data_IF_752011617581
#
_entry.id   IF_752011617581
#
_cell.length_a   1.000
_cell.length_b   1.000
_cell.length_c   1.000
_cell.angle_alpha   90.00
_cell.angle_beta   90.00
_cell.angle_gamma   90.00
#
_symmetry.space_group_name_H-M   'P 1'
#
loop_
_entity.id
_entity.type
_entity.pdbx_description
1 polymer ?
#
# COMPACT_ATOMS: atom_id res chain seq x y z
N UNK A 1 33.22 -66.23 13.87
CA UNK A 1 32.04 -66.02 14.63
C UNK A 1 31.50 -64.24 14.10
N UNK A 2 30.84 -63.59 13.64
CA UNK A 2 30.11 -62.60 12.64
C UNK A 2 29.23 -62.10 13.64
N UNK A 3 29.87 -60.62 13.99
CA UNK A 3 28.77 -60.02 15.29
C UNK A 3 28.29 -59.04 14.36
N UNK A 4 26.99 -59.17 13.85
CA UNK A 4 26.14 -58.36 13.50
C UNK A 4 25.79 -56.93 14.06
N UNK A 5 26.46 -55.93 14.31
CA UNK A 5 26.48 -54.75 15.28
C UNK A 5 24.90 -53.77 14.64
N UNK A 6 24.09 -54.14 15.26
CA UNK A 6 22.74 -53.74 14.93
C UNK A 6 22.89 -51.83 15.13
N UNK A 7 23.09 -51.14 14.13
CA UNK A 7 22.96 -50.03 13.91
C UNK A 7 21.47 -49.38 13.74
N UNK A 8 21.10 -50.11 14.49
CA UNK A 8 19.52 -49.42 14.22
C UNK A 8 18.69 -48.45 14.98
N UNK A 9 19.93 -47.41 15.97
CA UNK A 9 18.92 -46.06 16.46
C UNK A 9 20.33 -45.41 15.75
N UNK A 10 21.62 -45.25 15.49
CA UNK A 10 22.10 -44.02 14.96
C UNK A 10 22.10 -43.58 14.22
N UNK A 11 21.20 -43.74 13.19
CA UNK A 11 20.58 -43.11 12.14
C UNK A 11 19.71 -42.02 12.81
N UNK A 12 19.23 -42.45 13.66
CA UNK A 12 18.08 -41.80 14.48
C UNK A 12 18.49 -40.67 15.53
N UNK A 13 19.63 -40.93 15.88
CA UNK A 13 20.11 -39.96 16.53
C UNK A 13 21.12 -38.70 15.36
N UNK A 14 21.17 -39.23 14.66
CA UNK A 14 21.99 -38.10 13.41
C UNK A 14 21.05 -37.02 12.63
N UNK A 15 20.04 -37.96 12.45
CA UNK A 15 18.81 -37.23 11.89
C UNK A 15 18.52 -36.19 13.48
N UNK A 16 17.87 -36.53 14.14
CA UNK A 16 17.69 -35.69 15.59
C UNK A 16 18.31 -34.57 15.48
N UNK A 17 19.88 -34.36 15.37
CA UNK A 17 21.10 -33.35 15.27
C UNK A 17 20.60 -32.74 13.88
N UNK A 18 20.49 -32.88 13.06
CA UNK A 18 20.34 -32.31 12.18
C UNK A 18 19.02 -31.53 11.60
N UNK A 19 18.27 -31.90 12.46
CA UNK A 19 16.84 -31.54 12.32
C UNK A 19 16.43 -30.24 12.82
N UNK A 20 16.58 -29.27 13.74
CA UNK A 20 16.47 -28.73 14.34
C UNK A 20 17.58 -27.36 13.20
N UNK A 21 18.75 -27.82 13.28
CA UNK A 21 19.49 -26.80 12.08
C UNK A 21 19.05 -26.68 10.88
N UNK A 22 18.46 -27.77 10.23
CA UNK A 22 17.15 -28.02 9.26
C UNK A 22 16.24 -26.94 9.07
N UNK A 23 15.11 -26.59 10.40
CA UNK A 23 14.44 -26.52 10.93
C UNK A 23 14.64 -24.60 10.90
N UNK A 24 16.05 -24.31 11.30
CA UNK A 24 16.19 -23.21 11.84
C UNK A 24 16.51 -21.99 10.43
N UNK A 25 17.18 -23.03 9.42
CA UNK A 25 16.84 -22.25 8.45
C UNK A 25 16.02 -22.35 7.37
N UNK A 26 15.06 -23.33 6.92
CA UNK A 26 13.43 -23.35 6.82
C UNK A 26 12.90 -21.99 7.07
N UNK A 27 13.03 -21.90 8.48
CA UNK A 27 12.08 -20.81 9.23
C UNK A 27 12.80 -19.34 8.89
N UNK A 28 14.21 -19.49 8.48
CA UNK A 28 14.50 -18.12 7.92
C UNK A 28 14.13 -17.99 6.81
N UNK A 29 14.31 -18.41 5.96
CA UNK A 29 14.11 -18.74 4.76
C UNK A 29 12.30 -17.95 4.53
N UNK A 30 11.56 -18.81 5.24
CA UNK A 30 10.36 -18.44 5.13
C UNK A 30 9.96 -17.37 5.88
N UNK A 31 10.77 -16.74 7.09
CA UNK A 31 10.34 -15.28 7.54
C UNK A 31 10.88 -13.86 6.11
N UNK A 32 12.39 -14.51 6.13
CA UNK A 32 12.52 -13.69 4.65
C UNK A 32 11.92 -13.22 3.64
N UNK A 33 11.48 -14.43 2.93
CA UNK A 33 10.27 -14.40 1.75
C UNK A 33 8.85 -13.48 2.20
N UNK A 34 8.31 -13.65 3.41
CA UNK A 34 7.24 -13.68 3.95
C UNK A 34 7.35 -11.67 4.26
N UNK A 35 8.41 -11.33 4.86
CA UNK A 35 9.00 -9.93 4.97
C UNK A 35 9.22 -9.18 3.55
N UNK A 36 9.84 -9.91 2.55
CA UNK A 36 9.94 -9.30 1.68
C UNK A 36 8.76 -9.09 0.66
N UNK A 37 7.82 -10.03 0.82
CA UNK A 37 6.39 -10.20 0.00
C UNK A 37 5.83 -9.20 0.35
N UNK A 38 5.45 -8.59 1.72
CA UNK A 38 5.13 -7.89 2.33
C UNK A 38 5.03 -6.33 2.32
N UNK A 39 6.80 -6.29 2.03
CA UNK A 39 7.16 -4.98 1.82
C UNK A 39 7.29 -4.16 0.26
N UNK A 40 7.40 -5.41 -0.61
CA UNK A 40 6.50 -5.56 -1.93
C UNK A 40 5.34 -5.59 -1.98
N UNK A 41 4.55 -5.64 -1.65
CA UNK A 41 3.03 -5.43 -1.65
C UNK A 41 2.62 -3.86 -1.12
N UNK A 42 3.25 -3.73 -0.11
CA UNK A 42 2.95 -2.35 0.55
C UNK A 42 3.61 -1.50 -0.36
N UNK A 43 4.60 -1.52 -1.24
CA UNK A 43 5.78 -0.25 -1.75
C UNK A 43 4.29 -0.39 -2.99
N UNK A 44 3.82 -1.10 -3.50
CA UNK A 44 3.08 -1.39 -4.68
C UNK A 44 2.24 -0.41 -4.58
N UNK A 45 1.13 -1.55 -3.49
CA UNK A 45 -0.26 -0.87 -3.01
C UNK A 45 0.11 0.78 -2.64
N UNK A 46 1.04 1.61 -1.85
CA UNK A 46 1.02 2.87 -1.99
C UNK A 46 1.03 3.66 -3.02
N UNK A 47 2.01 2.93 -4.19
CA UNK A 47 2.19 4.23 -5.40
C UNK A 47 0.99 4.08 -5.57
N UNK A 48 -0.02 3.12 -5.95
CA UNK A 48 -1.18 2.56 -7.34
C UNK A 48 -2.30 3.48 -6.49
N UNK A 49 -2.33 3.12 -4.95
CA UNK A 49 -3.27 3.86 -4.73
C UNK A 49 -2.99 5.72 -4.32
N UNK A 50 -2.22 5.99 -4.75
CA UNK A 50 -2.00 7.53 -4.87
C UNK A 50 -1.88 7.59 -5.97
N UNK A 51 -1.87 6.88 -7.20
CA UNK A 51 -2.65 7.06 -8.55
C UNK A 51 -4.09 6.86 -8.99
N UNK A 52 -4.81 6.17 -7.98
CA UNK A 52 -5.76 5.56 -8.99
C UNK A 52 -6.65 6.20 -7.88
N UNK A 53 -6.96 6.66 -6.39
CA UNK A 53 -7.42 7.45 -5.59
C UNK A 53 -8.44 8.69 -6.04
N UNK A 54 -9.45 8.35 -6.27
CA UNK A 54 -10.48 8.94 -6.91
C UNK A 54 -11.79 9.74 -5.98
N UNK A 55 -12.00 10.96 -5.77
CA UNK A 55 -13.09 11.25 -5.06
C UNK A 55 -14.10 11.59 -6.14
N UNK A 56 -15.42 11.35 -5.95
CA UNK A 56 -16.34 11.35 -6.56
C UNK A 56 -17.13 12.55 -6.56
N UNK A 57 -16.79 13.72 -6.96
CA UNK A 57 -17.58 15.14 -6.73
C UNK A 57 -17.80 15.43 -7.88
N UNK A 58 -19.09 15.89 -7.93
CA UNK A 58 -20.66 16.11 -8.90
C UNK A 58 -20.10 17.84 -9.11
N UNK A 59 -19.92 18.50 -8.02
CA UNK A 59 -19.17 19.97 -8.28
C UNK A 59 -17.70 19.95 -8.36
N UNK A 60 -17.52 20.26 -9.90
CA UNK A 60 -16.38 20.46 -10.01
C UNK A 60 -15.76 21.46 -10.24
N UNK A 61 -16.37 22.60 -9.54
CA UNK A 61 -15.59 24.24 -9.48
C UNK A 61 -15.25 24.45 -7.69
N UNK A 62 -15.58 23.58 -7.23
CA UNK A 62 -15.68 24.37 -5.69
C UNK A 62 -14.08 23.32 -4.87
N UNK A 63 -13.86 23.83 -3.91
CA UNK A 63 -12.43 23.68 -3.80
C UNK A 63 -13.00 22.40 -2.80
N UNK A 64 -12.77 21.06 -1.98
CA UNK A 64 -12.62 20.80 -1.10
C UNK A 64 -11.36 19.83 -0.39
N UNK A 65 -11.79 20.18 1.11
CA UNK A 65 -10.59 19.47 2.26
C UNK A 65 -10.94 17.85 2.70
N UNK A 66 -10.50 17.12 2.65
CA UNK A 66 -10.65 15.73 3.13
C UNK A 66 -9.74 15.77 4.28
N UNK A 67 -9.65 15.81 5.82
CA UNK A 67 -8.76 15.98 6.33
C UNK A 67 -8.87 14.97 7.48
N UNK A 68 -7.91 13.91 8.12
CA UNK A 68 -7.87 13.30 9.62
C UNK A 68 -8.36 12.16 9.70
N UNK A 69 -9.59 11.54 9.85
CA UNK A 69 -10.00 10.32 9.93
C UNK A 69 -10.83 10.00 8.44
N UNK A 70 -11.26 11.00 7.92
CA UNK A 70 -11.87 10.45 6.72
C UNK A 70 -11.04 10.62 5.71
N UNK A 71 -9.87 11.51 5.61
CA UNK A 71 -8.68 11.09 4.55
C UNK A 71 -8.09 9.82 4.94
N UNK A 72 -8.08 9.38 5.99
CA UNK A 72 -6.94 8.18 6.30
C UNK A 72 -8.06 7.19 5.81
N UNK A 73 -9.13 7.13 6.06
CA UNK A 73 -10.08 5.93 5.73
C UNK A 73 -9.96 5.30 4.01
N UNK A 74 -10.14 6.83 3.34
CA UNK A 74 -10.20 6.61 2.26
C UNK A 74 -8.83 5.88 1.72
N UNK A 75 -7.79 6.70 2.18
CA UNK A 75 -6.13 6.23 1.73
C UNK A 75 -6.11 4.51 2.14
N UNK A 76 -6.71 4.22 2.84
CA UNK A 76 -6.34 2.62 3.23
C UNK A 76 -7.72 1.75 2.61
N UNK A 77 -8.61 2.39 1.94
CA UNK A 77 -9.87 1.72 1.15
C UNK A 77 -9.13 1.49 0.03
N UNK A 78 -7.92 2.64 -0.54
CA UNK A 78 -7.42 2.43 -1.76
C UNK A 78 -6.58 1.21 -1.85
N UNK A 79 -5.30 1.98 -1.09
CA UNK A 79 -4.54 1.03 -0.58
C UNK A 79 -4.88 -0.57 -0.57
N UNK A 80 -5.66 -1.07 0.00
CA UNK A 80 -6.49 -2.22 0.09
C UNK A 80 -6.86 -2.94 -1.23
N UNK A 81 -7.44 -1.92 -1.95
CA UNK A 81 -7.87 -2.48 -3.40
C UNK A 81 -6.96 -2.75 -4.13
N UNK A 82 -5.42 -1.73 -4.07
CA UNK A 82 -4.88 -1.63 -5.10
C UNK A 82 -3.68 -3.35 -4.82
N UNK A 83 -3.65 -4.08 -3.69
CA UNK A 83 -2.87 -4.71 -3.88
C UNK A 83 -3.91 -6.22 -3.05
N UNK A 84 -3.87 -7.24 -3.32
CA UNK A 84 -4.48 -8.62 -2.62
C UNK A 84 -3.87 -9.45 -1.18
N UNK A 85 -2.28 -8.89 -1.38
CA UNK A 85 -1.62 -9.57 -0.16
C UNK A 85 -1.36 -8.45 0.90
N UNK A 86 -1.87 -7.56 1.03
CA UNK A 86 -1.42 -6.32 1.73
C UNK A 86 -2.21 -6.49 3.15
N UNK A 87 -1.78 -6.49 4.68
CA UNK A 87 -2.81 -6.44 6.06
C UNK A 87 -3.00 -5.51 6.27
N UNK A 88 -4.02 -4.59 5.83
CA UNK A 88 -4.53 -3.49 5.91
C UNK A 88 -4.76 -3.07 7.47
N UNK A 89 -4.86 -3.62 8.23
CA UNK A 89 -4.61 -4.04 9.96
C UNK A 89 -3.54 -3.69 10.18
N UNK A 90 -2.23 -3.87 9.49
CA UNK A 90 -0.94 -3.48 10.18
C UNK A 90 -0.67 -1.90 9.57
N UNK A 91 -1.21 -1.36 8.54
CA UNK A 91 -1.40 -0.20 8.26
C UNK A 91 -1.92 1.02 8.67
N UNK A 92 -1.16 1.81 9.73
CA UNK A 92 -1.13 2.90 10.05
C UNK A 92 -1.24 4.21 9.45
N UNK A 93 -2.48 5.40 9.26
CA UNK A 93 -2.21 6.19 8.45
C UNK A 93 -2.22 7.30 9.44
N UNK A 94 -1.59 8.22 9.35
CA UNK A 94 -1.68 9.93 10.36
C UNK A 94 -1.29 11.01 9.26
N UNK A 95 -1.63 11.80 9.44
CA UNK A 95 -1.27 13.66 9.09
C UNK A 95 -1.67 12.93 7.53
N UNK A 96 -3.60 12.27 7.41
CA UNK A 96 -3.87 12.62 6.37
C UNK A 96 -4.66 13.46 5.74
N UNK A 97 -4.37 13.91 4.41
CA UNK A 97 -4.61 15.25 3.59
C UNK A 97 -4.92 15.62 2.63
N UNK A 98 -6.59 15.46 1.92
CA UNK A 98 -6.81 15.66 0.84
C UNK A 98 -7.55 16.76 0.23
N UNK A 99 -6.79 17.58 -1.04
CA UNK A 99 -7.27 18.82 -1.10
C UNK A 99 -7.23 18.86 -2.48
N UNK A 100 -8.75 19.11 -2.80
CA UNK A 100 -8.79 18.95 -4.47
C UNK A 100 -9.53 20.62 -4.77
N UNK A 101 -8.95 21.41 -5.64
CA UNK A 101 -9.42 22.42 -6.13
C UNK A 101 -9.18 22.35 -7.71
N UNK A 102 -10.07 23.57 -8.76
CA UNK A 102 -10.09 23.41 -10.00
C UNK A 102 -9.57 25.02 -10.42
N UNK A 103 -9.12 24.48 -11.49
CA UNK A 103 -8.83 25.92 -12.44
C UNK A 103 -9.20 25.59 -13.64
N UNK A 104 -10.40 27.09 -14.01
CA UNK A 104 -10.75 27.12 -15.09
C UNK A 104 -10.55 28.28 -16.36
N UNK A 105 -11.17 27.86 -17.50
CA UNK A 105 -11.18 28.90 -18.73
C UNK A 105 -12.01 28.84 -19.41
N UNK A 106 -12.44 29.80 -19.77
CA UNK A 106 -13.99 30.14 -20.86
C UNK A 106 -12.94 30.79 -21.77
N UNK A 107 -13.76 29.99 -23.03
CA UNK A 107 -13.16 30.79 -24.42
C UNK A 107 -14.66 30.81 -24.93
N UNK A 108 -14.54 31.86 -25.60
CA UNK A 108 -15.67 32.74 -26.40
C UNK A 108 -15.45 32.61 -27.85
N UNK A 109 -16.63 31.49 -28.12
CA UNK A 109 -16.86 31.14 -30.05
C UNK A 109 -17.84 31.99 -30.54
N UNK A 110 -17.51 31.89 -31.84
CA UNK A 110 -18.76 32.90 -32.67
C UNK A 110 -19.63 31.52 -33.39
N UNK A 111 -20.62 31.87 -32.37
CA UNK A 111 -22.04 30.66 -32.45
C UNK A 111 -22.97 31.38 -33.83
N UNK A 112 -23.81 30.42 -34.47
CA UNK A 112 -24.71 31.02 -35.27
C UNK A 112 -25.66 31.98 -34.99
N UNK A 113 -25.34 33.04 -35.91
CA UNK A 113 -26.35 33.55 -36.28
C UNK A 113 -26.13 34.59 -34.89
N UNK A 114 -24.91 35.62 -34.78
CA UNK A 114 -24.49 36.88 -34.68
C UNK A 114 -24.61 36.27 -32.86
N UNK A 115 -24.62 35.39 -32.30
CA UNK A 115 -24.38 35.04 -31.17
C UNK A 115 -23.21 34.43 -30.47
N UNK A 116 -22.78 35.08 -29.53
CA UNK A 116 -21.37 34.61 -29.12
C UNK A 116 -21.47 33.43 -28.13
N UNK A 117 -21.34 32.00 -28.19
CA UNK A 117 -21.40 30.84 -27.36
C UNK A 117 -19.81 30.55 -26.24
N UNK A 118 -20.18 30.55 -24.98
CA UNK A 118 -19.55 30.52 -23.81
C UNK A 118 -18.85 28.61 -23.60
N UNK A 119 -17.47 28.13 -23.84
CA UNK A 119 -17.49 27.30 -23.12
C UNK A 119 -16.77 27.37 -22.05
N UNK A 120 -16.68 26.52 -20.97
CA UNK A 120 -15.70 26.87 -19.52
C UNK A 120 -15.40 25.04 -19.81
N UNK A 121 -13.64 25.21 -19.51
CA UNK A 121 -13.10 23.90 -19.54
C UNK A 121 -12.86 24.34 -17.85
N UNK A 122 -12.66 22.93 -17.27
CA UNK A 122 -12.25 22.70 -15.91
C UNK A 122 -11.28 21.80 -15.96
N UNK A 123 -10.29 22.22 -15.35
CA UNK A 123 -8.70 21.01 -14.56
C UNK A 123 -9.29 21.00 -13.16
N UNK A 124 -9.38 20.12 -12.60
CA UNK A 124 -9.35 19.91 -11.43
C UNK A 124 -8.21 18.70 -10.86
N UNK A 125 -7.94 19.31 -9.78
CA UNK A 125 -6.39 19.11 -9.12
C UNK A 125 -6.54 17.85 -7.88
N UNK A 126 -5.76 17.64 -7.83
CA UNK A 126 -6.05 16.79 -6.15
C UNK A 126 -4.37 16.32 -5.22
N UNK A 127 -4.12 17.38 -4.45
CA UNK A 127 -3.18 16.87 -3.62
C UNK A 127 -3.47 16.16 -2.26
N UNK A 128 -2.24 14.75 -1.86
CA UNK A 128 -2.13 13.96 -1.49
C UNK A 128 -1.28 13.77 -0.41
N UNK A 129 -1.59 14.24 0.99
CA UNK A 129 -0.54 14.18 1.98
C UNK A 129 -0.90 13.05 2.91
N UNK A 130 0.02 12.50 3.02
CA UNK A 130 0.21 11.60 4.57
C UNK A 130 1.02 10.42 4.52
N UNK A 131 1.07 10.25 5.78
CA UNK A 131 2.30 9.69 6.63
C UNK A 131 2.00 7.84 6.81
N UNK A 132 2.27 7.46 6.08
CA UNK A 132 1.80 5.68 5.83
C UNK A 132 3.06 4.75 6.98
N UNK A 133 2.92 4.54 7.74
CA UNK A 133 3.61 3.38 8.91
C UNK A 133 3.03 1.95 8.39
N UNK A 134 3.89 1.13 7.99
CA UNK A 134 3.09 -0.55 7.96
C UNK A 134 4.70 -1.48 8.95
N UNK A 135 3.21 -2.05 9.38
CA UNK A 135 4.31 -3.43 10.87
C UNK A 135 4.09 -4.36 9.87
N UNK A 136 5.23 -5.25 10.00
CA UNK A 136 5.58 -6.80 9.13
C UNK A 136 5.87 -7.13 10.49
N UNK A 137 4.90 -8.59 10.76
CA UNK A 137 5.34 -9.49 11.75
C UNK A 137 5.98 -10.66 11.32
N UNK A 138 6.70 -11.30 11.52
CA UNK A 138 7.13 -12.82 11.51
C UNK A 138 6.37 -14.03 11.82
N UNK A 139 5.87 -15.06 11.13
CA UNK A 139 5.14 -15.92 10.78
C UNK A 139 5.73 -17.08 11.73
N UNK A 140 7.24 -17.48 11.75
CA UNK A 140 7.66 -18.57 12.44
C UNK A 140 8.24 -17.90 13.94
N UNK A 141 8.33 -19.11 14.48
CA UNK A 141 8.20 -19.15 15.90
C UNK A 141 9.96 -18.65 16.14
N UNK A 142 10.87 -19.19 14.99
CA UNK A 142 11.86 -18.25 15.04
C UNK A 142 12.42 -16.98 14.55
N UNK A 143 11.35 -16.43 13.99
CA UNK A 143 10.98 -14.94 13.44
C UNK A 143 10.77 -14.02 14.58
N UNK A 144 10.05 -15.08 15.27
CA UNK A 144 9.12 -14.49 16.71
C UNK A 144 10.38 -13.81 17.72
N UNK A 145 11.19 -15.13 17.83
CA UNK A 145 12.04 -14.65 18.74
C UNK A 145 13.12 -13.52 18.51
N UNK A 146 13.73 -13.98 17.57
CA UNK A 146 14.76 -13.10 17.18
C UNK A 146 14.41 -11.23 16.56
N UNK A 147 12.55 -11.57 16.13
CA UNK A 147 12.52 -9.83 15.34
C UNK A 147 11.38 -9.10 16.58
N UNK A 148 11.07 -10.12 17.54
CA UNK A 148 9.70 -9.81 18.51
C UNK A 148 8.49 -9.27 18.23
N UNK A 149 8.75 -8.01 17.96
CA UNK A 149 7.58 -7.31 17.68
C UNK A 149 6.91 -6.76 16.34
N UNK A 150 7.91 -6.50 15.28
CA UNK A 150 7.84 -6.42 13.96
C UNK A 150 8.49 -5.06 12.76
N UNK A 151 8.91 -5.45 12.37
CA UNK A 151 9.70 -4.89 11.24
C UNK A 151 8.78 -3.27 10.92
N UNK A 152 8.90 -1.85 10.92
CA UNK A 152 7.97 -0.79 11.04
C UNK A 152 9.00 -0.15 9.64
N UNK A 153 7.82 -0.24 8.63
CA UNK A 153 8.20 0.72 7.37
C UNK A 153 7.80 2.08 7.43
N UNK A 154 8.19 3.48 7.31
CA UNK A 154 7.40 4.74 6.89
C UNK A 154 7.69 5.25 5.64
N UNK A 155 6.58 5.33 5.52
CA UNK A 155 6.72 6.63 3.74
C UNK A 155 5.66 7.40 3.96
N UNK A 156 6.60 8.93 3.66
CA UNK A 156 5.68 9.92 3.03
C UNK A 156 5.05 9.46 1.67
N UNK A 157 3.54 10.05 1.54
CA UNK A 157 2.86 10.75 0.76
C UNK A 157 3.07 12.14 0.65
N UNK A 158 3.17 12.61 -0.46
CA UNK A 158 3.26 14.23 -1.01
C UNK A 158 2.83 14.20 -2.55
N UNK A 159 2.03 14.08 -3.07
CA UNK A 159 1.30 13.70 -4.36
C UNK A 159 0.30 14.75 -5.01
N UNK A 160 0.57 15.53 -5.75
CA UNK A 160 -0.59 16.38 -6.64
C UNK A 160 -0.59 16.02 -7.66
N UNK A 161 -1.97 15.59 -8.38
CA UNK A 161 -2.20 15.11 -10.11
C UNK A 161 -3.58 15.74 -10.24
N UNK A 162 -3.86 15.92 -11.59
CA UNK A 162 -4.68 16.05 -12.40
C UNK A 162 -6.04 14.91 -12.15
N UNK A 163 -6.95 14.91 -12.14
CA UNK A 163 -8.02 14.09 -11.86
C UNK A 163 -9.25 13.95 -12.88
N UNK A 164 -9.18 15.32 -13.53
CA UNK A 164 -10.39 15.20 -14.00
C UNK A 164 -10.36 16.64 -14.96
N UNK A 165 -10.64 16.77 -16.32
CA UNK A 165 -11.04 17.57 -17.24
C UNK A 165 -12.81 17.52 -17.60
N UNK A 166 -13.39 18.97 -17.60
CA UNK A 166 -15.00 18.91 -17.74
C UNK A 166 -14.78 20.16 -19.04
N UNK A 167 -15.67 20.55 -20.08
CA UNK A 167 -15.80 21.21 -20.66
C UNK A 167 -17.37 21.05 -20.33
N UNK A 168 -17.91 22.37 -19.95
CA UNK A 168 -19.27 22.55 -19.66
C UNK A 168 -19.47 23.86 -21.22
#
# INVERSE_FOLDING_TARGET
MLRFRKESGQSMVEFALVLPIFLMILFAIIDFSWIGYQYICFDYSYREASWELSIDNDQVDKERYINGNDAAKLIIKNVKNSALGIITDNLTVSNAKIHLWSNKKTDHYPGAGSRYEDKTNYWRYMELTANLKYKIYPITPLGKIFIKDALVYTKKVNKTRLLQTKSV
#
